data_IF_614261990371
#
_entry.id   IF_614261990371
#
_cell.length_a   1.000
_cell.length_b   1.000
_cell.length_c   1.000
_cell.angle_alpha   90.00
_cell.angle_beta   90.00
_cell.angle_gamma   90.00
#
_symmetry.space_group_name_H-M   'P 1'
#
loop_
_entity.id
_entity.type
_entity.pdbx_description
1 polymer ?
#
# COMPACT_ATOMS: atom_id res chain seq x y z
N UNK A 1 -31.11 46.97 17.89
CA UNK A 1 -30.05 46.28 18.02
C UNK A 1 -30.36 45.24 16.84
N UNK A 2 -29.50 44.95 15.64
CA UNK A 2 -30.20 44.16 14.72
C UNK A 2 -29.24 42.94 14.90
N UNK A 3 -29.90 41.67 15.05
CA UNK A 3 -29.30 40.62 15.43
C UNK A 3 -28.57 40.17 14.23
N UNK A 4 -27.76 39.80 13.75
CA UNK A 4 -26.71 39.28 12.50
C UNK A 4 -27.20 37.90 13.07
N UNK A 5 -27.56 37.20 12.28
CA UNK A 5 -27.87 35.53 11.80
C UNK A 5 -27.03 35.09 11.18
N UNK A 6 -25.65 34.81 11.62
CA UNK A 6 -24.56 34.40 10.75
C UNK A 6 -25.21 33.02 9.99
N UNK A 7 -25.22 33.17 8.49
CA UNK A 7 -25.66 32.12 8.10
C UNK A 7 -24.60 30.99 7.68
N UNK A 8 -23.81 30.38 8.57
CA UNK A 8 -23.31 29.25 8.71
C UNK A 8 -23.47 28.42 7.43
N UNK A 9 -24.49 28.30 6.59
CA UNK A 9 -25.14 27.64 5.54
C UNK A 9 -24.87 27.48 3.99
N UNK A 10 -23.36 27.48 3.58
CA UNK A 10 -23.04 27.91 1.97
C UNK A 10 -23.25 26.42 1.77
N UNK A 11 -23.61 26.33 0.59
CA UNK A 11 -23.32 25.23 -0.57
C UNK A 11 -21.73 25.07 -0.72
N UNK A 12 -21.66 23.76 -0.58
CA UNK A 12 -20.31 23.59 -1.19
C UNK A 12 -20.22 23.34 -2.53
N UNK A 13 -19.16 24.15 -2.89
CA UNK A 13 -18.90 24.55 -4.57
C UNK A 13 -17.82 23.14 -4.63
N UNK A 14 -18.12 22.40 -5.45
CA UNK A 14 -17.37 21.33 -6.08
C UNK A 14 -15.93 21.81 -6.90
N UNK A 15 -14.83 21.04 -6.46
CA UNK A 15 -13.36 21.29 -6.76
C UNK A 15 -13.14 20.08 -7.10
N UNK A 16 -12.48 20.07 -8.74
CA UNK A 16 -12.49 18.94 -10.11
C UNK A 16 -10.93 19.06 -9.84
N UNK A 17 -10.34 18.23 -9.17
CA UNK A 17 -8.39 18.19 -9.26
C UNK A 17 -8.14 17.73 -11.22
N UNK A 18 -7.33 17.99 -11.39
CA UNK A 18 -6.74 17.06 -13.04
C UNK A 18 -5.81 16.06 -12.67
N UNK A 19 -5.11 16.31 -11.77
CA UNK A 19 -4.88 14.94 -11.41
C UNK A 19 -5.27 14.52 -9.39
N UNK A 20 -4.76 13.13 -9.46
CA UNK A 20 -5.21 12.67 -8.30
C UNK A 20 -3.96 13.20 -6.84
N UNK A 21 -3.02 13.32 -7.66
CA UNK A 21 -1.50 13.76 -7.13
C UNK A 21 -1.79 15.79 -6.41
N UNK A 22 -2.69 16.39 -7.35
CA UNK A 22 -2.91 17.42 -6.73
C UNK A 22 -3.70 17.98 -5.40
N UNK A 23 -4.10 16.63 -5.04
CA UNK A 23 -4.82 16.14 -3.58
C UNK A 23 -3.80 15.72 -2.77
N UNK A 24 -2.62 15.17 -2.86
CA UNK A 24 -1.99 15.07 -2.22
C UNK A 24 -0.91 16.30 -1.27
N UNK A 25 -0.34 16.01 -0.21
CA UNK A 25 0.90 16.50 0.62
C UNK A 25 1.79 16.07 -0.75
N UNK A 26 3.05 17.36 -0.72
CA UNK A 26 4.47 16.74 -1.60
C UNK A 26 5.26 15.79 -0.76
N UNK A 27 4.59 15.70 0.33
CA UNK A 27 5.64 14.83 0.74
C UNK A 27 4.84 13.59 1.37
N UNK A 28 3.91 13.06 1.23
CA UNK A 28 3.33 12.41 1.09
C UNK A 28 3.36 10.75 0.96
N UNK A 29 3.53 10.25 2.40
CA UNK A 29 4.64 9.07 1.83
C UNK A 29 3.94 8.11 0.18
N UNK A 30 2.86 7.79 0.03
CA UNK A 30 2.80 7.26 -1.56
C UNK A 30 3.72 7.51 -2.27
N UNK A 31 4.17 9.05 -2.37
CA UNK A 31 4.35 9.56 -3.85
C UNK A 31 5.86 8.96 -3.51
N UNK A 32 6.51 8.95 -2.06
CA UNK A 32 7.66 8.59 -1.97
C UNK A 32 8.35 7.02 -2.48
N UNK A 33 7.05 6.27 -2.12
CA UNK A 33 6.64 4.79 -1.98
C UNK A 33 6.59 4.62 -3.69
N UNK A 34 5.65 5.64 -4.39
CA UNK A 34 6.13 5.55 -5.57
C UNK A 34 7.01 5.62 -6.87
N UNK A 35 7.79 7.18 -6.04
CA UNK A 35 8.57 7.21 -6.62
C UNK A 35 9.50 6.03 -6.40
N UNK A 36 10.01 5.13 -5.70
CA UNK A 36 10.93 4.09 -5.20
C UNK A 36 10.68 2.68 -5.90
N UNK A 37 8.95 2.36 -5.94
CA UNK A 37 8.98 1.34 -6.64
C UNK A 37 9.13 1.46 -8.29
N UNK A 38 9.15 2.63 -9.02
CA UNK A 38 9.28 3.10 -10.36
C UNK A 38 10.93 2.96 -10.59
N UNK A 39 11.87 3.08 -9.51
CA UNK A 39 13.23 2.01 -9.55
C UNK A 39 13.63 1.06 -9.82
N UNK A 40 12.69 0.36 -9.45
CA UNK A 40 12.95 -1.36 -9.59
C UNK A 40 12.09 -1.64 -10.78
N UNK A 41 12.60 -3.00 -11.80
CA UNK A 41 11.91 -3.04 -12.71
C UNK A 41 11.22 -4.56 -12.29
N UNK A 42 9.76 -3.97 -12.11
CA UNK A 42 9.06 -5.18 -11.30
C UNK A 42 7.93 -6.09 -12.49
N UNK A 43 8.38 -5.36 -13.69
CA UNK A 43 8.03 -6.63 -14.86
C UNK A 43 8.24 -7.80 -15.05
N UNK A 44 9.60 -8.03 -14.50
CA UNK A 44 10.34 -9.30 -14.56
C UNK A 44 9.37 -10.53 -13.41
N UNK A 45 8.63 -9.78 -12.91
CA UNK A 45 7.64 -10.42 -12.00
C UNK A 45 6.41 -10.61 -12.48
N UNK A 46 6.08 -9.88 -13.32
CA UNK A 46 4.80 -10.11 -13.63
C UNK A 46 4.70 -10.79 -15.36
N UNK A 47 5.49 -11.76 -15.29
CA UNK A 47 5.53 -12.54 -16.90
C UNK A 47 4.35 -13.19 -17.26
N UNK A 48 4.05 -13.70 -16.21
CA UNK A 48 3.07 -15.30 -16.05
C UNK A 48 1.15 -14.83 -16.39
N UNK A 49 1.17 -13.63 -16.38
CA UNK A 49 -0.70 -12.56 -16.75
C UNK A 49 -0.65 -13.62 -17.87
N UNK A 50 -1.80 -14.19 -17.80
CA UNK A 50 -2.38 -15.58 -18.32
C UNK A 50 -3.26 -14.17 -19.83
N UNK A 51 -2.67 -13.88 -21.27
CA UNK A 51 -3.50 -13.39 -22.22
C UNK A 51 -4.76 -13.02 -21.98
N UNK A 52 -5.48 -11.91 -22.34
CA UNK A 52 -6.79 -11.09 -22.20
C UNK A 52 -7.42 -11.68 -23.41
N UNK A 53 -8.05 -12.80 -23.73
CA UNK A 53 -9.42 -13.13 -24.45
C UNK A 53 -10.64 -12.39 -24.57
N UNK A 54 -10.89 -12.25 -23.61
CA UNK A 54 -12.84 -11.61 -23.33
C UNK A 54 -13.06 -11.04 -21.98
N UNK A 55 -13.51 -9.96 -22.02
CA UNK A 55 -14.18 -9.78 -20.76
C UNK A 55 -14.05 -8.19 -20.49
N UNK A 56 -14.01 -8.12 -18.99
CA UNK A 56 -13.60 -7.17 -18.42
C UNK A 56 -12.44 -6.84 -18.80
N UNK A 57 -11.65 -5.42 -19.28
CA UNK A 57 -9.75 -5.24 -19.02
C UNK A 57 -9.26 -5.70 -17.47
N UNK A 58 -8.26 -6.35 -17.79
CA UNK A 58 -7.38 -6.36 -16.49
C UNK A 58 -7.10 -5.08 -15.80
N UNK A 59 -7.19 -5.15 -14.72
CA UNK A 59 -6.37 -4.05 -14.27
C UNK A 59 -5.05 -4.19 -14.32
N UNK A 60 -4.10 -2.94 -14.15
CA UNK A 60 -2.63 -3.06 -14.18
C UNK A 60 -1.56 -3.70 -12.77
N UNK A 61 -1.44 -4.79 -13.48
CA UNK A 61 -0.66 -5.07 -12.43
C UNK A 61 0.52 -5.00 -11.59
N UNK A 62 1.17 -3.67 -12.06
CA UNK A 62 2.26 -2.95 -11.15
C UNK A 62 1.54 -2.40 -9.94
N UNK A 63 0.30 -1.45 -10.65
CA UNK A 63 -0.53 -0.55 -9.63
C UNK A 63 -1.07 -1.56 -8.62
N UNK A 64 -1.91 -3.03 -9.17
CA UNK A 64 -2.41 -3.71 -7.95
C UNK A 64 -1.00 -4.15 -6.99
N UNK A 65 0.17 -4.60 -7.90
CA UNK A 65 1.25 -4.88 -7.00
C UNK A 65 1.85 -3.46 -5.74
N UNK A 66 1.95 -2.75 -6.50
CA UNK A 66 2.05 -1.27 -5.35
C UNK A 66 1.13 -0.81 -4.70
N UNK A 67 -0.22 -1.01 -4.88
CA UNK A 67 -1.42 -1.30 -3.51
C UNK A 67 -1.44 -2.21 -2.62
N UNK A 68 -0.90 -3.55 -3.25
CA UNK A 68 -1.23 -4.57 -1.94
C UNK A 68 0.18 -4.44 -0.97
N UNK A 69 1.02 -3.90 -1.59
CA UNK A 69 2.55 -3.37 -0.88
C UNK A 69 2.06 -1.89 -0.28
N UNK A 70 1.54 -1.25 -0.22
CA UNK A 70 1.81 0.15 0.49
C UNK A 70 0.38 -0.37 1.34
N UNK A 71 -0.33 -1.01 1.25
CA UNK A 71 -1.76 -1.38 1.83
C UNK A 71 -0.77 -1.78 3.45
N UNK A 72 0.15 -3.29 2.82
CA UNK A 72 1.10 -3.48 3.98
C UNK A 72 1.50 -2.41 4.74
N UNK A 73 2.67 -1.84 4.04
CA UNK A 73 3.25 -0.68 4.50
C UNK A 73 2.49 0.14 5.27
N UNK A 74 1.26 0.40 5.43
CA UNK A 74 0.10 1.80 6.09
C UNK A 74 -0.32 1.34 7.75
N UNK A 75 -0.20 -0.10 7.46
CA UNK A 75 -1.59 -0.90 8.27
C UNK A 75 -1.09 -1.75 8.78
N UNK A 76 0.16 -2.68 8.04
CA UNK A 76 0.97 -3.65 9.07
C UNK A 76 0.38 -4.41 8.91
N UNK A 77 -0.98 -4.82 8.71
CA UNK A 77 -1.57 -6.29 8.60
C UNK A 77 -3.29 -5.50 7.85
N UNK A 78 -2.97 -5.91 6.26
CA UNK A 78 -4.19 -5.04 5.66
C UNK A 78 -5.27 -6.20 5.39
N UNK A 79 -6.48 -6.88 5.65
CA UNK A 79 -7.23 -7.45 4.98
C UNK A 79 -7.48 -7.03 3.53
N UNK A 80 -7.92 -8.17 2.80
CA UNK A 80 -8.30 -7.88 0.68
C UNK A 80 -9.59 -7.17 0.60
N UNK A 81 -10.42 -7.15 1.56
CA UNK A 81 -11.90 -6.20 2.15
C UNK A 81 -11.25 -4.79 2.20
N UNK A 82 -10.48 -4.82 3.46
CA UNK A 82 -10.01 -3.03 3.50
C UNK A 82 -8.92 -2.90 2.27
N UNK A 83 -8.28 -3.17 1.59
CA UNK A 83 -7.65 -2.73 0.18
C UNK A 83 -8.85 -2.71 -1.34
N UNK A 84 -9.75 -3.42 -1.02
CA UNK A 84 -10.85 -2.51 -1.87
C UNK A 84 -11.62 -1.22 -1.18
N UNK A 85 -11.83 -1.34 0.17
CA UNK A 85 -12.78 -0.56 0.45
C UNK A 85 -11.75 1.13 0.15
N UNK A 86 -10.18 0.99 0.64
CA UNK A 86 -9.40 1.71 0.36
C UNK A 86 -8.95 2.43 -0.94
N UNK A 87 -9.21 1.82 -1.73
CA UNK A 87 -9.23 1.63 -3.41
C UNK A 87 -10.71 2.73 -3.70
N UNK A 88 -11.88 2.83 -2.82
CA UNK A 88 -13.07 3.29 -2.90
C UNK A 88 -12.70 5.05 -2.23
N UNK A 89 -12.02 4.73 -1.15
CA UNK A 89 -12.24 6.39 -0.19
C UNK A 89 -11.21 6.87 0.02
N UNK A 90 -10.22 5.56 -0.33
CA UNK A 90 -8.46 6.61 0.19
C UNK A 90 -7.69 7.15 -0.58
N UNK A 91 -7.31 8.46 -0.78
CA UNK A 91 -7.23 9.59 -1.99
C UNK A 91 -5.38 8.41 -2.35
N UNK A 92 -4.69 8.57 -1.41
CA UNK A 92 -3.53 7.27 -1.79
C UNK A 92 -3.53 6.24 -2.45
N UNK A 93 -4.71 5.48 -2.04
CA UNK A 93 -5.13 4.05 -3.21
C UNK A 93 -5.51 4.39 -4.22
N UNK A 94 -6.58 5.67 -4.48
CA UNK A 94 -7.11 6.12 -5.41
C UNK A 94 -5.31 6.75 -6.74
N UNK A 95 -4.62 7.00 -6.05
CA UNK A 95 -3.84 7.35 -6.79
C UNK A 95 -2.97 6.44 -7.30
N UNK A 96 -2.43 5.52 -6.64
CA UNK A 96 -1.61 4.14 -6.96
C UNK A 96 -2.85 3.35 -8.06
N UNK A 97 -3.87 3.00 -7.82
CA UNK A 97 -4.99 2.29 -8.67
C UNK A 97 -5.52 3.40 -9.74
N UNK A 98 -5.10 4.32 -10.20
CA UNK A 98 -5.69 5.33 -10.95
C UNK A 98 -6.79 5.17 -11.15
N UNK A 99 -7.82 5.88 -9.80
CA UNK A 99 -9.52 5.57 -9.69
C UNK A 99 -9.97 4.19 -9.78
N UNK A 100 -9.05 3.22 -10.03
CA UNK A 100 -9.99 1.51 -10.68
C UNK A 100 -9.73 1.04 -9.44
N UNK A 101 -11.25 0.42 -8.88
CA UNK A 101 -11.39 -0.09 -7.90
C UNK A 101 -11.77 -1.90 -7.85
N UNK A 102 -10.61 -2.69 -7.61
CA UNK A 102 -10.64 -4.05 -7.91
C UNK A 102 -11.58 -4.27 -6.57
N UNK A 103 -12.10 -5.52 -6.83
CA UNK A 103 -12.58 -6.58 -5.40
C UNK A 103 -11.46 -7.29 -4.52
N UNK A 104 -12.25 -7.44 -3.77
CA UNK A 104 -11.58 -8.15 -2.94
C UNK A 104 -10.57 -9.51 -3.27
N UNK A 105 -11.94 -9.82 -4.25
CA UNK A 105 -11.35 -11.20 -5.07
C UNK A 105 -10.91 -11.23 -6.42
N UNK A 106 -10.69 -10.04 -6.75
CA UNK A 106 -9.54 -9.41 -7.24
C UNK A 106 -7.97 -9.45 -6.79
N UNK A 107 -8.14 -8.76 -5.74
CA UNK A 107 -6.47 -8.79 -4.85
C UNK A 107 -6.41 -10.05 -4.65
N UNK A 108 -7.35 -10.98 -4.61
CA UNK A 108 -7.16 -12.08 -3.74
C UNK A 108 -6.35 -13.39 -4.90
N UNK A 109 -7.37 -13.05 -5.91
CA UNK A 109 -6.64 -13.97 -7.55
C UNK A 109 -5.18 -13.79 -7.45
N UNK A 110 -4.78 -11.82 -7.62
CA UNK A 110 -3.76 -11.29 -7.88
C UNK A 110 -2.26 -12.07 -6.73
N UNK A 111 -2.63 -12.30 -5.77
CA UNK A 111 -2.06 -12.63 -4.42
C UNK A 111 -1.68 -13.97 -4.71
N UNK A 112 -2.78 -15.37 -4.93
CA UNK A 112 -2.72 -16.27 -4.98
C UNK A 112 -2.24 -16.96 -6.13
N UNK A 113 -2.74 -16.23 -7.47
CA UNK A 113 -2.37 -16.88 -8.78
C UNK A 113 -1.09 -16.44 -9.38
N UNK A 114 -0.92 -14.95 -9.46
CA UNK A 114 -0.17 -14.65 -10.08
C UNK A 114 1.62 -14.09 -9.28
N UNK A 115 1.56 -13.77 -7.56
CA UNK A 115 2.40 -13.52 -7.09
C UNK A 115 3.08 -14.71 -5.85
N UNK A 116 2.30 -15.76 -6.24
CA UNK A 116 2.58 -16.96 -4.85
C UNK A 116 3.99 -17.44 -5.04
N UNK A 117 4.34 -17.40 -6.14
CA UNK A 117 5.88 -17.97 -6.43
C UNK A 117 7.22 -16.52 -6.40
N UNK A 118 6.57 -15.63 -6.60
CA UNK A 118 7.63 -14.67 -7.10
C UNK A 118 7.60 -13.60 -5.34
N UNK A 119 6.80 -13.87 -4.30
CA UNK A 119 6.81 -12.50 -3.33
C UNK A 119 7.63 -12.40 -2.75
N UNK A 120 8.75 -13.38 -2.22
CA UNK A 120 9.88 -13.37 -1.94
C UNK A 120 10.76 -12.75 -2.89
N UNK A 121 11.28 -13.04 -3.77
CA UNK A 121 12.11 -12.37 -4.80
C UNK A 121 11.93 -10.91 -5.20
N UNK A 122 10.60 -10.63 -5.03
CA UNK A 122 10.21 -9.46 -5.29
C UNK A 122 10.15 -8.41 -4.09
N UNK A 123 10.23 -8.95 -2.88
CA UNK A 123 10.55 -8.61 -1.41
C UNK A 123 12.18 -8.21 -1.42
N UNK A 124 12.84 -9.43 -1.68
CA UNK A 124 14.48 -8.76 -1.67
C UNK A 124 15.00 -7.95 -2.73
N UNK A 125 14.50 -7.46 -4.02
CA UNK A 125 14.61 -6.43 -4.90
C UNK A 125 14.50 -5.22 -4.04
N UNK A 126 12.74 -5.03 -3.42
CA UNK A 126 12.49 -3.92 -2.56
C UNK A 126 13.43 -3.54 -1.81
N UNK A 127 13.75 -4.77 -1.14
CA UNK A 127 14.99 -4.22 -0.02
C UNK A 127 16.04 -3.96 -0.43
N UNK A 128 17.30 -4.68 -1.49
CA UNK A 128 18.37 -4.18 -2.57
C UNK A 128 17.97 -2.86 -2.67
N UNK A 129 16.85 -2.13 -3.33
CA UNK A 129 16.87 -0.96 -3.68
C UNK A 129 16.56 -0.24 -2.60
N UNK A 130 16.28 -0.42 -1.67
CA UNK A 130 16.30 0.33 -0.14
C UNK A 130 17.78 0.59 0.40
N UNK A 131 18.45 -0.66 0.36
CA UNK A 131 19.83 -0.51 0.98
C UNK A 131 20.86 0.41 -0.28
N UNK A 132 20.36 0.08 -1.36
CA UNK A 132 21.52 0.65 -2.10
C UNK A 132 21.17 2.30 -2.25
N UNK A 133 20.10 2.61 -2.10
CA UNK A 133 19.60 4.32 -1.91
C UNK A 133 19.61 4.77 -0.82
N UNK A 134 19.99 4.36 0.15
CA UNK A 134 19.75 4.35 1.67
C UNK A 134 21.60 5.02 2.50
N UNK A 135 22.07 3.75 1.72
CA UNK A 135 23.61 3.40 2.04
C UNK A 135 23.69 2.68 3.15
N UNK A 136 22.40 2.45 4.09
CA UNK A 136 22.91 1.91 4.94
C UNK A 136 23.59 0.37 5.17
N UNK A 137 24.24 0.72 6.38
CA UNK A 137 25.40 -0.65 6.57
C UNK A 137 24.33 -1.60 7.10
N UNK A 138 24.38 -2.88 6.93
CA UNK A 138 24.26 -3.98 7.22
C UNK A 138 24.92 -4.59 8.68
N UNK A 139 26.02 -3.87 8.82
CA UNK A 139 27.11 -4.66 9.86
C UNK A 139 26.16 -4.56 11.19
N UNK A 140 25.27 -3.26 11.10
CA UNK A 140 24.85 -2.72 12.39
C UNK A 140 23.12 -2.53 12.35
N UNK A 141 23.01 -3.98 12.44
CA UNK A 141 21.50 -3.78 12.99
C UNK A 141 21.29 -3.63 14.52
N UNK A 142 20.68 -2.08 15.03
CA UNK A 142 20.41 -1.41 15.73
C UNK A 142 18.70 -2.15 15.96
N UNK A 143 18.44 -3.22 16.80
CA UNK A 143 17.30 -3.37 17.16
C UNK A 143 17.05 -2.52 18.60
N UNK A 144 16.55 -1.34 18.94
CA UNK A 144 15.96 -0.59 19.99
C UNK A 144 15.24 -1.51 20.07
N UNK A 145 15.61 -2.08 21.75
CA UNK A 145 14.96 -3.05 22.34
C UNK A 145 13.31 -2.37 22.87
N UNK A 146 12.60 -1.74 22.08
CA UNK A 146 10.99 -1.28 23.09
C UNK A 146 10.53 -2.35 23.28
N UNK A 147 10.76 -2.86 24.81
CA UNK A 147 10.35 -3.85 25.26
C UNK A 147 8.83 -3.64 25.67
N UNK A 148 8.06 -4.35 24.73
CA UNK A 148 6.53 -4.59 24.99
C UNK A 148 6.30 -5.58 25.90
N UNK A 149 5.29 -5.76 26.77
CA UNK A 149 4.82 -6.07 27.65
C UNK A 149 3.73 -6.89 26.95
N UNK A 150 4.16 -8.20 26.55
CA UNK A 150 2.57 -9.13 26.12
C UNK A 150 1.91 -9.02 27.09
N UNK A 151 0.96 -8.35 27.15
CA UNK A 151 -0.36 -8.30 27.36
C UNK A 151 -1.28 -9.98 26.59
N UNK A 152 -0.42 -11.34 27.67
CA UNK A 152 -1.03 -12.50 27.30
C UNK A 152 -2.09 -12.65 28.28
N UNK A 153 -3.33 -13.40 27.68
CA UNK A 153 -4.39 -13.60 27.98
C UNK A 153 -3.89 -14.73 28.76
N UNK A 154 -4.43 -15.11 30.32
CA UNK A 154 -3.84 -15.92 31.32
C UNK A 154 -3.38 -17.31 31.29
N UNK A 155 -3.65 -17.72 29.59
CA UNK A 155 -3.43 -19.18 29.16
C UNK A 155 -2.55 -19.33 28.60
N UNK A 156 -1.57 -19.44 28.23
CA UNK A 156 0.02 -20.48 27.03
C UNK A 156 0.82 -20.13 26.36
N UNK A 157 1.89 -20.47 27.38
CA UNK A 157 3.56 -20.55 26.43
C UNK A 157 4.34 -19.27 26.68
N UNK A 158 5.80 -19.26 27.73
CA UNK A 158 6.47 -18.69 27.94
C UNK A 158 7.58 -19.30 26.11
N UNK A 159 8.15 -18.10 25.42
CA UNK A 159 9.41 -18.71 24.82
C UNK A 159 10.75 -18.55 25.31
N UNK A 160 11.42 -19.64 25.54
CA UNK A 160 12.75 -19.25 25.98
C UNK A 160 13.40 -19.22 24.81
N UNK A 161 14.30 -18.22 24.38
CA UNK A 161 16.01 -18.00 23.59
C UNK A 161 16.81 -18.31 24.20
N UNK A 162 17.56 -19.45 24.10
CA UNK A 162 19.20 -19.25 24.73
C UNK A 162 20.11 -18.88 23.49
N UNK A 163 20.87 -17.93 24.32
CA UNK A 163 21.86 -17.23 23.47
C UNK A 163 22.80 -18.24 22.46
#
# INVERSE_FOLDING_TARGET
>A
MKTLHNNYCNSKQGYLPLFLSDCLDLLDPVLTFDKLMGGIDLNKYLTDIPEYTTGRLRYNPVNMLKTVLFGFMTSGYCSLRELEDNCKVNIRFMYLMDHQTPSYRTFGYFINEILQDKIENIFNDINHAIFNDEHVDLQHLYIDGSKFEANANKYISTVRYYE
#
